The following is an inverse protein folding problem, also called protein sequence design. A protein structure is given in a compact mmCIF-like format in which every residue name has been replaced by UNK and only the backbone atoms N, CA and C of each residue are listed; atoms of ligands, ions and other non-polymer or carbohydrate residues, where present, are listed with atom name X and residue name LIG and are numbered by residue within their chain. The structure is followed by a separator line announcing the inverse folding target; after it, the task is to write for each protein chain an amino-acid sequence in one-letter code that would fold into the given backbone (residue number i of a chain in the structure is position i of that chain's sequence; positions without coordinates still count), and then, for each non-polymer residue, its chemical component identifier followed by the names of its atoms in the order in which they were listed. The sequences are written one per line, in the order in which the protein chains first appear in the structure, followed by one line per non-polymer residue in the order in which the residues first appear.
data_IF_802749356826
#
_entry.id   IF_802749356826
#
_cell.length_a   1.000
_cell.length_b   1.000
_cell.length_c   1.000
_cell.angle_alpha   90.00
_cell.angle_beta   90.00
_cell.angle_gamma   90.00
#
_symmetry.space_group_name_H-M   'P 1'
#
loop_
_entity.id
_entity.type
_entity.pdbx_description
1 polymer ?
#
# COMPACT_ATOMS: atom_id res chain seq x y z
N UNK A 1 -27.75 6.00 -28.01
CA UNK A 1 -26.63 5.54 -27.92
C UNK A 1 -26.56 6.76 -26.23
N UNK A 2 -27.01 5.78 -25.30
CA UNK A 2 -27.04 6.20 -23.81
C UNK A 2 -25.27 6.75 -23.73
N UNK A 3 -24.88 7.59 -23.87
CA UNK A 3 -23.76 7.81 -23.05
C UNK A 3 -23.23 7.37 -21.47
N UNK A 4 -22.15 6.42 -21.41
CA UNK A 4 -21.70 5.41 -20.43
C UNK A 4 -21.61 6.90 -18.76
N UNK A 5 -21.51 7.75 -19.66
CA UNK A 5 -21.39 8.74 -18.80
C UNK A 5 -22.70 9.10 -17.62
N UNK A 6 -23.78 9.05 -18.63
CA UNK A 6 -25.53 9.31 -18.19
C UNK A 6 -25.65 8.29 -16.93
N UNK A 7 -25.10 6.78 -17.83
CA UNK A 7 -25.39 5.51 -16.97
C UNK A 7 -24.64 5.73 -15.28
N UNK A 8 -23.54 6.17 -15.18
CA UNK A 8 -22.53 6.42 -14.12
C UNK A 8 -23.17 7.89 -13.23
N UNK A 9 -23.65 8.75 -14.29
CA UNK A 9 -24.30 9.70 -13.10
C UNK A 9 -25.56 9.46 -12.53
N UNK A 10 -26.11 8.51 -13.00
CA UNK A 10 -28.03 8.05 -12.61
C UNK A 10 -27.47 6.87 -11.39
N UNK A 11 -26.13 6.02 -11.42
CA UNK A 11 -26.20 4.72 -10.47
C UNK A 11 -25.21 5.24 -9.54
N UNK A 12 -24.75 6.46 -9.38
CA UNK A 12 -23.55 6.65 -8.55
C UNK A 12 -22.45 5.56 -8.42
N UNK A 13 -22.46 4.80 -9.70
CA UNK A 13 -21.37 3.53 -9.83
C UNK A 13 -20.04 4.12 -10.39
N UNK A 14 -19.45 4.35 -9.87
CA UNK A 14 -17.61 4.56 -11.05
C UNK A 14 -17.11 3.53 -11.42
N UNK A 15 -17.23 2.82 -13.01
CA UNK A 15 -16.87 1.68 -13.08
C UNK A 15 -15.11 1.38 -12.94
N UNK A 16 -14.10 2.60 -12.50
CA UNK A 16 -12.70 2.47 -12.42
C UNK A 16 -12.91 1.40 -11.15
N UNK A 17 -14.21 1.61 -9.93
CA UNK A 17 -13.76 0.52 -8.93
C UNK A 17 -13.76 -0.97 -9.27
N UNK A 18 -14.02 -1.43 -10.39
CA UNK A 18 -14.18 -2.84 -10.47
C UNK A 18 -12.81 -2.70 -10.42
N UNK A 19 -12.18 -1.78 -11.76
CA UNK A 19 -10.94 -2.11 -12.13
C UNK A 19 -9.60 -2.28 -10.98
N UNK A 20 -9.86 -0.81 -10.15
CA UNK A 20 -9.00 -0.82 -8.80
C UNK A 20 -9.06 -2.55 -8.30
N UNK A 21 -10.19 -3.11 -7.70
CA UNK A 21 -10.47 -4.21 -6.97
C UNK A 21 -10.04 -5.27 -7.55
N UNK A 22 -9.87 -5.55 -9.25
CA UNK A 22 -9.48 -6.43 -10.18
C UNK A 22 -7.98 -6.43 -9.94
N UNK A 23 -7.33 -5.00 -10.04
CA UNK A 23 -5.81 -4.83 -9.30
C UNK A 23 -5.38 -5.48 -8.41
N UNK A 24 -6.23 -5.36 -7.53
CA UNK A 24 -5.83 -6.23 -6.21
C UNK A 24 -6.34 -7.01 -5.44
N UNK A 25 -7.26 -7.65 -6.34
CA UNK A 25 -7.22 -9.33 -6.06
C UNK A 25 -7.02 -9.75 -7.10
N UNK A 26 -6.66 -9.76 -8.12
CA UNK A 26 -5.66 -10.59 -8.99
C UNK A 26 -4.37 -11.30 -8.40
N UNK A 27 -3.47 -10.86 -7.60
CA UNK A 27 -2.05 -11.28 -7.24
C UNK A 27 -2.58 -11.77 -5.95
N UNK A 28 -3.32 -11.22 -5.03
CA UNK A 28 -4.14 -11.94 -3.97
C UNK A 28 -4.80 -13.79 -4.84
N UNK A 29 -5.50 -13.82 -5.61
CA UNK A 29 -5.59 -14.88 -6.28
C UNK A 29 -4.51 -15.66 -6.81
N UNK A 30 -3.46 -15.10 -6.97
CA UNK A 30 -2.14 -15.97 -7.69
C UNK A 30 -1.52 -16.35 -6.20
N UNK A 31 -2.05 -15.59 -5.19
CA UNK A 31 -1.04 -16.56 -3.75
C UNK A 31 -1.85 -17.33 -3.71
N UNK A 32 -3.14 -17.73 -3.46
CA UNK A 32 -4.33 -18.79 -2.92
C UNK A 32 -3.57 -19.71 -4.13
N UNK A 33 -3.92 -19.47 -5.60
CA UNK A 33 -4.14 -20.53 -6.42
C UNK A 33 -3.04 -21.55 -6.66
N UNK A 34 -1.90 -20.76 -6.18
CA UNK A 34 -0.51 -21.35 -6.85
C UNK A 34 -0.48 -22.36 -5.79
N UNK A 35 -1.00 -22.85 -4.44
CA UNK A 35 -0.77 -24.17 -3.66
C UNK A 35 -1.72 -25.00 -4.10
N UNK A 36 -2.38 -25.03 -5.06
CA UNK A 36 -3.14 -25.92 -5.69
C UNK A 36 -3.06 -26.21 -7.03
N UNK A 37 -2.22 -25.47 -7.68
CA UNK A 37 -2.19 -25.59 -9.73
C UNK A 37 -0.34 -26.23 -9.61
N UNK A 38 0.22 -26.49 -8.53
CA UNK A 38 1.23 -27.18 -8.27
C UNK A 38 2.25 -26.47 -9.70
N UNK A 39 2.59 -27.63 -10.46
CA UNK A 39 3.20 -27.58 -11.73
C UNK A 39 3.24 -26.85 -12.75
N UNK A 40 2.09 -26.09 -13.05
CA UNK A 40 1.93 -24.88 -14.28
C UNK A 40 1.08 -23.29 -13.48
N UNK A 41 1.76 -23.51 -11.83
CA UNK A 41 2.06 -22.44 -11.60
C UNK A 41 3.05 -21.29 -11.44
N UNK A 42 4.31 -21.43 -12.47
CA UNK A 42 4.58 -20.25 -12.79
C UNK A 42 3.97 -19.49 -13.85
N UNK A 43 3.59 -20.47 -15.07
CA UNK A 43 2.69 -19.73 -16.10
C UNK A 43 1.31 -19.20 -15.83
N UNK A 44 0.47 -19.88 -14.77
CA UNK A 44 -0.71 -19.69 -14.35
C UNK A 44 -0.56 -17.95 -13.70
N UNK A 45 0.86 -17.95 -12.40
CA UNK A 45 0.95 -16.66 -12.01
C UNK A 45 1.30 -15.47 -13.13
N UNK A 46 2.24 -15.62 -13.54
CA UNK A 46 3.04 -15.01 -14.64
C UNK A 46 1.63 -14.50 -15.63
N UNK A 47 1.13 -15.66 -15.94
CA UNK A 47 -0.33 -14.93 -16.88
C UNK A 47 -1.28 -14.08 -16.22
N UNK A 48 -1.51 -14.19 -14.48
CA UNK A 48 -2.41 -13.29 -13.63
C UNK A 48 -1.57 -11.96 -13.76
N UNK A 49 -0.38 -11.87 -13.59
CA UNK A 49 0.52 -10.96 -13.59
C UNK A 49 0.40 -9.83 -14.63
N UNK A 50 0.55 -10.50 -15.79
CA UNK A 50 0.43 -10.01 -17.42
C UNK A 50 -0.59 -9.12 -17.68
N UNK A 51 -2.17 -9.95 -17.02
CA UNK A 51 -3.42 -9.25 -16.65
C UNK A 51 -3.46 -8.11 -15.95
N UNK A 52 -2.50 -8.32 -15.15
CA UNK A 52 -2.77 -7.19 -13.85
C UNK A 52 -1.87 -5.80 -14.63
N UNK A 53 -0.80 -5.87 -15.44
CA UNK A 53 0.13 -5.00 -15.83
C UNK A 53 -1.18 -4.69 -16.88
N UNK A 54 -1.79 -5.78 -17.62
CA UNK A 54 -2.19 -4.83 -18.56
C UNK A 54 -3.90 -3.80 -18.20
N UNK A 55 -4.23 -4.61 -17.34
CA UNK A 55 -5.23 -3.18 -16.12
C UNK A 55 -4.62 -2.29 -15.50
N UNK A 56 -2.94 -2.07 -15.43
CA UNK A 56 -2.62 -0.78 -14.95
C UNK A 56 -2.74 0.38 -15.87
N UNK A 57 -2.31 -0.60 -17.12
CA UNK A 57 -1.79 0.75 -17.99
C UNK A 57 -3.22 0.67 -18.95
N UNK A 58 -3.85 0.05 -19.31
CA UNK A 58 -5.51 0.87 -19.12
C UNK A 58 -5.90 1.71 -18.35
N UNK A 59 -6.06 1.56 -16.84
CA UNK A 59 -6.29 2.66 -16.41
C UNK A 59 -5.37 3.99 -16.15
N UNK A 60 -4.11 3.80 -16.43
CA UNK A 60 -3.43 4.95 -17.23
C UNK A 60 -4.09 5.50 -18.14
N UNK A 61 -4.29 4.78 -19.38
CA UNK A 61 -5.15 5.26 -20.16
C UNK A 61 -6.23 6.19 -20.41
N UNK A 62 -7.09 5.64 -19.54
CA UNK A 62 -8.41 5.44 -19.66
C UNK A 62 -8.26 6.78 -18.56
N UNK A 63 -7.60 7.21 -17.55
CA UNK A 63 -8.25 7.91 -16.38
C UNK A 63 -7.01 9.20 -16.27
N UNK A 64 -5.77 9.34 -17.22
CA UNK A 64 -4.64 9.87 -16.66
C UNK A 64 -5.22 11.59 -16.65
N UNK A 65 -5.99 11.90 -17.29
CA UNK A 65 -6.91 13.46 -17.28
C UNK A 65 -8.14 13.26 -16.85
N UNK A 66 -7.82 12.41 -16.04
CA UNK A 66 -9.23 12.33 -15.28
C UNK A 66 -8.92 13.28 -13.57
N UNK A 67 -9.98 13.64 -13.12
CA UNK A 67 -9.99 14.00 -11.81
C UNK A 67 -9.60 12.39 -10.68
N UNK A 68 -9.28 12.76 -9.39
CA UNK A 68 -8.51 11.64 -7.89
C UNK A 68 -9.85 11.26 -8.27
N UNK A 69 -10.13 9.94 -7.96
CA UNK A 69 -10.83 9.14 -7.28
C UNK A 69 -10.80 8.47 -6.15
N UNK A 70 -11.81 8.80 -5.04
CA UNK A 70 -11.51 8.34 -3.58
C UNK A 70 -12.75 7.20 -3.64
N UNK A 71 -12.53 6.22 -2.93
CA UNK A 71 -13.50 5.48 -2.61
C UNK A 71 -13.37 4.77 -1.19
N UNK A 72 -14.23 5.43 -0.27
CA UNK A 72 -14.12 5.57 1.19
C UNK A 72 -15.59 4.59 1.65
N UNK A 73 -15.11 3.44 3.18
CA UNK A 73 -15.90 3.05 3.49
C UNK A 73 -15.62 2.40 5.12
N UNK A 74 -16.46 2.35 5.38
CA UNK A 74 -16.24 2.01 7.19
C UNK A 74 -15.84 0.10 6.96
N UNK A 75 -14.53 0.42 8.03
CA UNK A 75 -13.78 -1.12 7.64
C UNK A 75 -14.14 -1.69 9.48
N UNK A 76 -14.17 -0.88 10.24
CA UNK A 76 -15.17 -1.15 11.95
C UNK A 76 -14.80 -0.22 12.67
N UNK A 77 -15.50 0.15 13.73
CA UNK A 77 -15.76 1.19 14.49
C UNK A 77 -15.64 0.04 16.38
N UNK A 78 -14.88 0.96 16.96
CA UNK A 78 -14.66 0.69 18.38
C UNK A 78 -15.16 1.85 19.19
N UNK A 79 -16.13 1.59 19.77
CA UNK A 79 -16.73 2.63 20.87
C UNK A 79 -16.88 4.11 19.63
N UNK A 80 -16.74 5.41 20.01
CA UNK A 80 -16.34 6.23 19.07
C UNK A 80 -16.03 6.61 18.07
N UNK A 81 -15.27 5.57 17.88
CA UNK A 81 -14.14 5.63 16.55
C UNK A 81 -14.47 4.90 15.43
N UNK A 82 -14.46 5.67 14.40
CA UNK A 82 -14.98 4.58 13.17
C UNK A 82 -13.54 4.88 12.71
N UNK A 83 -13.00 3.62 11.83
CA UNK A 83 -11.83 3.38 11.54
C UNK A 83 -12.23 3.41 9.53
N UNK A 84 -12.30 3.80 8.66
CA UNK A 84 -12.51 3.75 7.44
C UNK A 84 -11.34 3.50 6.61
N UNK A 85 -11.88 2.76 5.68
CA UNK A 85 -11.13 2.28 4.58
C UNK A 85 -11.45 3.35 3.23
N UNK A 86 -9.77 3.71 2.71
CA UNK A 86 -9.62 4.82 1.76
C UNK A 86 -9.14 4.38 0.29
N UNK A 87 -9.41 3.75 -0.47
CA UNK A 87 -8.27 4.23 -2.16
C UNK A 87 -8.44 5.47 -2.79
N UNK A 88 -7.49 5.42 -2.85
CA UNK A 88 -7.25 7.21 -3.65
C UNK A 88 -6.07 6.42 -5.08
N UNK A 89 -6.86 7.10 -5.95
CA UNK A 89 -6.67 7.04 -6.99
C UNK A 89 -5.89 8.47 -7.73
N UNK A 90 -4.91 8.74 -8.33
CA UNK A 90 -3.96 9.95 -8.67
C UNK A 90 -3.07 9.33 -9.52
N UNK A 91 -3.15 10.53 -10.07
CA UNK A 91 -1.95 10.58 -11.11
C UNK A 91 -0.44 9.64 -10.42
N UNK A 92 -0.20 10.06 -9.48
CA UNK A 92 1.06 9.44 -8.71
C UNK A 92 0.60 7.68 -8.78
N UNK A 93 -0.35 7.25 -8.00
CA UNK A 93 -0.97 6.06 -7.72
C UNK A 93 -0.83 5.50 -9.13
N UNK A 94 -1.24 5.96 -10.21
CA UNK A 94 -1.32 5.31 -11.29
C UNK A 94 -0.06 4.84 -12.19
N UNK A 95 1.07 6.11 -11.59
CA UNK A 95 2.70 5.48 -12.45
C UNK A 95 3.02 4.17 -11.19
N UNK A 96 2.86 4.79 -10.17
CA UNK A 96 3.04 3.55 -9.43
C UNK A 96 2.97 2.18 -9.17
N UNK A 97 1.57 2.11 -9.95
CA UNK A 97 0.99 0.51 -10.04
C UNK A 97 1.01 0.11 -11.64
N UNK A 98 1.77 1.01 -12.13
CA UNK A 98 2.26 0.21 -13.97
C UNK A 98 3.70 -0.06 -13.07
N UNK A 99 4.55 0.85 -12.34
CA UNK A 99 5.99 0.59 -12.27
C UNK A 99 5.54 -1.20 -11.34
N UNK A 100 4.76 -0.88 -10.33
CA UNK A 100 4.89 -2.22 -9.50
C UNK A 100 4.53 -3.27 -10.38
N UNK A 101 3.43 -3.21 -10.68
CA UNK A 101 2.72 -4.53 -11.74
C UNK A 101 3.96 -4.55 -12.75
N UNK A 102 4.49 -4.13 -13.99
CA UNK A 102 5.32 -4.14 -14.38
C UNK A 102 7.02 -5.09 -14.38
N UNK A 103 7.09 -4.01 -12.97
CA UNK A 103 8.37 -4.84 -12.30
C UNK A 103 7.95 -6.03 -11.95
N UNK A 104 7.10 -6.29 -11.15
CA UNK A 104 6.30 -7.77 -10.49
C UNK A 104 6.33 -8.33 -12.21
N UNK A 105 5.56 -8.61 -13.20
CA UNK A 105 5.41 -9.29 -13.97
C UNK A 105 6.29 -9.67 -14.55
N UNK A 106 7.61 -8.62 -15.28
CA UNK A 106 9.37 -9.35 -15.37
C UNK A 106 9.90 -10.06 -14.56
N UNK A 107 10.02 -9.67 -13.31
CA UNK A 107 10.38 -10.81 -12.37
C UNK A 107 9.55 -12.12 -12.25
N UNK A 108 8.36 -12.42 -12.50
CA UNK A 108 7.16 -13.12 -12.82
C UNK A 108 8.63 -14.56 -13.77
N UNK A 109 8.54 -13.79 -14.81
CA UNK A 109 8.91 -14.09 -16.12
C UNK A 109 10.08 -14.55 -15.91
N UNK A 110 11.56 -13.93 -15.84
CA UNK A 110 12.39 -14.23 -15.70
C UNK A 110 12.56 -15.47 -14.24
N UNK A 111 11.38 -15.21 -13.03
CA UNK A 111 11.61 -16.22 -12.70
C UNK A 111 11.04 -17.91 -12.78
N UNK A 112 10.49 -17.87 -14.42
CA UNK A 112 10.08 -19.26 -14.93
C UNK A 112 10.96 -20.31 -15.03
N UNK A 113 12.31 -19.35 -15.44
CA UNK A 113 13.56 -20.11 -15.74
C UNK A 113 14.30 -20.44 -14.76
N UNK A 114 14.68 -19.57 -14.06
CA UNK A 114 15.21 -19.25 -12.60
C UNK A 114 14.82 -20.36 -11.55
N UNK A 115 13.69 -20.36 -11.41
CA UNK A 115 12.83 -21.57 -10.86
C UNK A 115 13.03 -23.00 -11.26
N UNK A 116 12.76 -23.47 -12.48
CA UNK A 116 12.79 -24.46 -13.76
C UNK A 116 13.11 -25.49 -12.72
N UNK A 117 14.10 -25.93 -12.18
CA UNK A 117 14.32 -27.12 -11.41
C UNK A 117 13.97 -27.05 -10.06
N UNK A 118 13.63 -26.13 -9.34
CA UNK A 118 13.19 -26.56 -7.94
C UNK A 118 11.52 -27.14 -7.65
N UNK A 119 11.92 -27.84 -6.73
CA UNK A 119 10.46 -28.63 -6.60
C UNK A 119 9.29 -27.82 -6.27
N UNK A 120 9.82 -26.95 -5.21
CA UNK A 120 9.17 -25.48 -4.52
C UNK A 120 8.87 -24.56 -4.93
N UNK A 121 8.99 -24.46 -6.82
CA UNK A 121 8.67 -23.01 -7.34
C UNK A 121 6.99 -22.37 -7.26
N UNK A 122 5.73 -23.64 -7.16
CA UNK A 122 4.32 -23.08 -6.77
C UNK A 122 4.65 -22.17 -5.37
N UNK A 123 5.38 -22.26 -4.49
CA UNK A 123 5.19 -21.73 -3.20
C UNK A 123 6.44 -20.10 -3.39
N UNK A 124 6.87 -20.31 -4.10
CA UNK A 124 8.02 -19.09 -4.46
C UNK A 124 6.74 -18.61 -5.23
N UNK A 125 6.30 -18.98 -6.12
CA UNK A 125 5.32 -17.88 -7.27
C UNK A 125 4.30 -17.29 -5.97
N UNK A 126 3.62 -18.31 -5.34
CA UNK A 126 2.75 -17.60 -4.68
C UNK A 126 3.51 -16.34 -3.41
N UNK A 127 4.62 -16.59 -2.93
CA UNK A 127 5.32 -15.34 -2.39
C UNK A 127 5.41 -14.29 -3.47
N UNK A 128 5.81 -14.16 -4.17
CA UNK A 128 5.94 -13.35 -5.32
C UNK A 128 4.43 -12.61 -5.60
N UNK A 129 3.61 -13.41 -5.52
CA UNK A 129 1.80 -12.94 -5.80
C UNK A 129 1.38 -12.26 -4.28
N UNK A 130 1.81 -12.50 -3.58
CA UNK A 130 1.67 -11.88 -1.68
C UNK A 130 2.44 -10.72 -1.54
N UNK A 131 3.87 -10.78 -2.50
CA UNK A 131 4.48 -9.20 -2.33
C UNK A 131 3.95 -8.40 -3.18
N UNK A 132 3.47 -8.80 -4.98
CA UNK A 132 2.73 -7.60 -5.85
C UNK A 132 1.38 -6.91 -4.84
N UNK A 133 0.66 -8.34 -4.12
CA UNK A 133 -0.87 -7.72 -3.52
C UNK A 133 -0.13 -6.53 -2.43
N UNK A 134 0.46 -6.79 -1.43
CA UNK A 134 1.18 -5.96 -0.80
C UNK A 134 1.63 -4.48 -1.08
N UNK A 135 2.21 -4.58 -2.18
CA UNK A 135 2.91 -3.07 -2.76
C UNK A 135 1.94 -2.44 -3.41
N UNK A 136 0.76 -3.46 -4.32
CA UNK A 136 -0.28 -2.95 -5.22
C UNK A 136 -1.31 -1.73 -3.92
N UNK A 137 -1.57 -2.71 -2.37
CA UNK A 137 -1.86 -2.16 -1.06
C UNK A 137 -1.57 -0.61 -0.13
N UNK A 138 -0.21 -0.94 -0.59
CA UNK A 138 0.63 0.00 0.23
C UNK A 138 0.35 1.77 -1.03
N UNK A 139 0.39 1.14 -2.03
CA UNK A 139 -0.06 2.00 -3.50
C UNK A 139 -1.74 3.04 -3.11
N UNK A 140 -2.58 1.57 -2.78
CA UNK A 140 -3.81 2.52 -3.15
C UNK A 140 -4.21 2.87 -1.81
N UNK A 141 -4.30 2.31 -0.54
CA UNK A 141 -4.68 2.64 0.38
C UNK A 141 -4.29 4.57 0.55
N UNK A 142 -5.31 4.90 1.45
CA UNK A 142 -5.22 6.60 1.24
C UNK A 142 -5.38 6.74 2.73
N UNK A 143 -5.21 5.59 3.75
CA UNK A 143 -5.20 5.58 5.32
C UNK A 143 -4.15 5.21 5.78
N UNK A 144 -3.43 5.71 6.49
CA UNK A 144 -2.15 5.54 7.55
C UNK A 144 -2.12 4.12 8.03
N UNK A 145 -3.51 3.91 8.81
CA UNK A 145 -2.90 2.43 9.30
C UNK A 145 -3.25 1.32 8.84
N UNK A 146 -3.95 1.18 7.43
CA UNK A 146 -4.03 0.64 6.10
C UNK A 146 -2.83 0.59 5.30
N UNK A 147 -2.13 1.52 5.19
CA UNK A 147 -0.60 1.58 4.78
C UNK A 147 0.24 0.87 5.75
N UNK A 148 -0.04 1.48 6.84
CA UNK A 148 1.04 0.22 7.86
C UNK A 148 0.74 -0.89 7.91
N UNK A 149 -0.37 -1.89 7.79
CA UNK A 149 -0.34 -3.38 7.74
C UNK A 149 0.51 -3.75 6.44
N UNK A 150 0.00 -2.88 5.15
CA UNK A 150 0.32 -3.43 3.83
C UNK A 150 1.98 -2.82 4.08
N UNK A 151 2.27 -2.25 4.80
CA UNK A 151 3.93 -1.77 4.71
C UNK A 151 4.38 -2.90 5.61
N UNK A 152 3.92 -3.35 6.55
CA UNK A 152 4.75 -4.60 7.42
C UNK A 152 4.10 -5.71 6.22
N UNK A 153 3.20 -5.90 5.58
CA UNK A 153 3.13 -7.23 4.45
C UNK A 153 4.19 -7.74 3.33
N UNK A 154 4.10 -6.32 3.22
CA UNK A 154 5.52 -6.19 2.21
C UNK A 154 7.05 -6.61 2.92
N UNK A 155 6.95 -6.11 4.55
CA UNK A 155 7.86 -6.78 5.07
C UNK A 155 8.27 -8.31 5.20
N UNK A 156 7.15 -9.28 5.27
CA UNK A 156 6.94 -10.03 5.83
C UNK A 156 6.65 -10.96 4.72
N UNK A 157 6.50 -10.78 3.21
CA UNK A 157 6.64 -11.20 2.52
C UNK A 157 8.34 -11.46 1.46
N UNK A 158 9.11 -9.94 1.51
CA UNK A 158 10.25 -10.09 1.46
C UNK A 158 10.59 -11.04 2.58
N UNK A 159 10.74 -11.41 3.78
CA UNK A 159 11.45 -12.20 4.23
C UNK A 159 11.35 -13.76 4.43
N UNK A 160 9.96 -13.93 3.77
CA UNK A 160 9.68 -14.94 3.20
C UNK A 160 10.31 -15.73 1.57
N UNK A 161 10.53 -14.56 0.61
CA UNK A 161 11.36 -14.84 -0.26
C UNK A 161 12.56 -14.87 -0.14
N UNK A 162 13.41 -14.00 0.76
CA UNK A 162 15.00 -13.86 1.20
C UNK A 162 14.90 -15.75 2.07
N UNK A 163 14.19 -15.86 2.43
CA UNK A 163 14.27 -17.02 3.43
C UNK A 163 14.29 -18.10 2.76
N UNK A 164 13.45 -18.56 1.17
CA UNK A 164 12.94 -18.96 0.59
C UNK A 164 13.80 -20.62 0.57
N UNK A 165 15.46 -21.14 0.47
CA UNK A 165 15.82 -21.60 0.64
C UNK A 165 16.36 -21.19 2.38
N UNK A 166 15.70 -21.84 3.38
CA UNK A 166 15.83 -21.83 4.76
C UNK A 166 16.78 -23.30 5.58
N UNK A 167 16.94 -24.12 4.15
CA UNK A 167 18.00 -25.28 4.29
C UNK A 167 19.01 -24.46 4.46
N UNK A 168 19.36 -23.25 3.95
CA UNK A 168 20.97 -22.72 3.30
C UNK A 168 21.20 -21.73 4.63
N UNK A 169 22.17 -22.46 5.58
CA UNK A 169 22.04 -21.25 6.92
C UNK A 169 22.62 -19.79 6.65
N UNK A 170 23.31 -19.52 4.92
CA UNK A 170 23.31 -18.39 4.79
C UNK A 170 22.11 -17.07 4.25
N UNK A 171 20.98 -17.86 3.73
CA UNK A 171 19.85 -17.56 3.57
C UNK A 171 18.79 -17.33 4.24
N UNK A 172 18.87 -18.44 5.62
CA UNK A 172 18.51 -17.91 6.66
C UNK A 172 18.73 -16.87 7.91
N UNK A 173 20.01 -16.83 7.86
CA UNK A 173 20.62 -15.68 8.44
C UNK A 173 20.59 -14.38 7.70
N UNK A 174 20.49 -13.91 6.37
CA UNK A 174 20.24 -13.26 5.35
C UNK A 174 18.95 -12.51 5.86
N UNK A 175 17.70 -13.25 6.07
CA UNK A 175 16.23 -13.11 6.06
C UNK A 175 16.12 -12.75 7.65
N UNK A 176 16.47 -13.26 8.46
CA UNK A 176 16.84 -12.59 9.86
C UNK A 176 17.03 -11.53 9.82
N UNK A 177 18.58 -11.25 9.51
CA UNK A 177 19.12 -9.64 9.59
C UNK A 177 17.71 -8.79 8.68
N UNK A 178 17.54 -9.24 7.50
CA UNK A 178 16.55 -8.10 7.20
C UNK A 178 15.40 -7.83 7.73
N UNK A 179 14.48 -9.44 8.42
CA UNK A 179 13.51 -9.02 9.17
C UNK A 179 13.64 -7.75 10.36
N UNK A 180 15.05 -8.32 11.16
CA UNK A 180 14.99 -7.16 12.63
C UNK A 180 15.32 -5.45 11.96
N UNK A 181 16.14 -5.83 11.11
CA UNK A 181 16.76 -4.52 10.67
C UNK A 181 15.28 -3.41 9.90
N UNK A 182 14.29 -4.27 9.21
CA UNK A 182 12.63 -3.51 8.94
C UNK A 182 12.02 -3.47 9.97
N UNK A 183 12.11 -4.64 11.25
CA UNK A 183 11.01 -4.19 12.50
C UNK A 183 11.60 -2.61 13.05
N UNK A 184 12.46 -2.62 13.67
CA UNK A 184 13.59 -1.60 13.95
C UNK A 184 12.78 0.07 13.14
N UNK A 185 12.84 0.25 11.63
CA UNK A 185 12.41 0.73 11.04
C UNK A 185 10.82 1.17 11.13
N UNK A 186 9.80 -0.17 11.29
CA UNK A 186 8.93 -0.10 11.62
C UNK A 186 8.22 0.42 13.17
N UNK A 187 8.87 0.22 14.01
CA UNK A 187 8.72 0.32 15.38
C UNK A 187 8.82 2.10 15.13
N UNK A 188 9.80 2.88 14.58
CA UNK A 188 9.71 4.07 13.85
C UNK A 188 8.62 4.77 13.65
N UNK A 189 8.16 3.89 12.05
CA UNK A 189 6.71 4.37 11.41
C UNK A 189 5.98 4.21 12.06
N UNK A 190 5.20 3.31 13.01
CA UNK A 190 4.34 3.09 14.20
C UNK A 190 4.28 4.09 14.92
N UNK A 191 5.09 5.29 15.70
CA UNK A 191 5.42 5.74 16.71
C UNK A 191 5.04 7.42 15.89
N UNK A 192 5.57 7.34 14.46
CA UNK A 192 4.84 8.47 14.20
C UNK A 192 3.69 8.64 13.76
N UNK A 193 2.74 7.43 13.54
CA UNK A 193 1.45 7.10 12.79
C UNK A 193 1.05 7.36 14.70
N UNK A 194 0.98 7.22 15.29
CA UNK A 194 0.69 7.54 16.38
C UNK A 194 0.81 8.68 17.33
N UNK A 195 1.96 9.51 16.92
CA UNK A 195 1.65 10.91 16.89
C UNK A 195 0.86 11.88 16.68
N UNK A 196 1.17 11.39 14.87
CA UNK A 196 -0.07 11.82 14.03
C UNK A 196 -1.50 11.88 14.48
N UNK A 197 -1.85 10.62 15.03
CA UNK A 197 -2.92 10.28 15.61
C UNK A 197 -3.11 10.78 16.38
N UNK A 198 -2.41 11.19 17.39
CA UNK A 198 -2.66 12.07 18.76
C UNK A 198 -3.01 13.36 17.94
N UNK A 199 -2.55 14.14 17.38
CA UNK A 199 -2.69 15.42 16.97
C UNK A 199 -4.04 15.51 16.16
N UNK A 200 -4.03 14.71 15.19
CA UNK A 200 -4.99 14.80 14.36
C UNK A 200 -6.53 14.24 14.42
N UNK A 201 -6.22 12.93 15.05
CA UNK A 201 -7.12 12.58 15.70
C UNK A 201 -8.24 11.49 14.39
N UNK A 202 -7.40 11.20 13.88
CA UNK A 202 -7.70 10.56 11.68
C UNK A 202 -6.51 10.13 11.49
N UNK A 203 -6.52 9.03 11.19
CA UNK A 203 -5.57 8.31 10.04
C UNK A 203 -6.19 8.53 8.49
N UNK A 204 -6.71 9.20 7.82
CA UNK A 204 -7.46 9.84 6.64
C UNK A 204 -6.29 10.51 6.16
N UNK A 205 -5.03 10.35 5.40
CA UNK A 205 -4.65 11.23 4.77
C UNK A 205 -4.95 12.55 4.24
N UNK A 206 -6.41 12.29 3.15
CA UNK A 206 -6.93 13.51 2.85
C UNK A 206 -7.23 14.71 4.07
N UNK A 207 -7.84 13.91 5.54
CA UNK A 207 -8.45 14.77 6.58
C UNK A 207 -7.31 15.24 6.85
N UNK A 208 -5.92 14.42 6.92
CA UNK A 208 -4.86 15.14 7.80
C UNK A 208 -4.18 16.46 6.88
N UNK A 209 -4.27 16.23 5.73
CA UNK A 209 -3.56 17.08 4.36
C UNK A 209 -4.75 18.43 4.40
N UNK A 210 -6.05 18.55 4.10
CA UNK A 210 -6.86 19.25 4.37
C UNK A 210 -6.98 20.24 5.97
N UNK A 211 -6.65 19.64 6.98
CA UNK A 211 -6.55 20.14 7.99
C UNK A 211 -5.15 21.05 8.01
N UNK A 212 -4.01 20.52 7.53
CA UNK A 212 -2.49 21.69 7.24
C UNK A 212 -2.95 22.58 6.36
N UNK A 213 -3.24 22.38 5.22
CA UNK A 213 -3.78 23.29 3.98
C UNK A 213 -4.53 24.42 5.36
N UNK A 214 -5.22 24.51 5.54
CA UNK A 214 -6.15 25.38 6.53
C UNK A 214 -5.93 25.85 7.26
N UNK A 215 -4.54 25.17 7.92
CA UNK A 215 -3.82 25.96 9.29
C UNK A 215 -3.27 26.99 8.71
N UNK A 216 -3.38 27.99 9.85
CA UNK A 216 -2.69 29.25 10.25
C UNK A 216 -1.17 29.00 11.14
N UNK A 217 -0.19 29.66 10.93
CA UNK A 217 1.18 29.72 12.18
C UNK A 217 1.04 30.38 12.91
N UNK A 218 0.82 30.16 14.19
CA UNK A 218 0.75 31.43 14.94
C UNK A 218 1.99 31.01 16.15
N UNK A 219 3.06 31.70 16.29
CA UNK A 219 4.32 31.36 17.43
C UNK A 219 4.45 30.28 17.31
N UNK A 220 4.85 29.90 16.30
CA UNK A 220 5.24 28.69 16.24
C UNK A 220 4.40 27.74 15.96
N UNK A 221 3.31 26.84 16.24
CA UNK A 221 2.20 26.26 16.47
C UNK A 221 1.40 26.65 15.27
N UNK A 222 0.75 25.47 14.95
CA UNK A 222 -0.01 25.74 13.29
C UNK A 222 -1.92 25.36 14.12
N UNK A 223 -2.38 26.64 13.62
CA UNK A 223 -3.74 26.50 14.16
C UNK A 223 -4.71 26.11 13.16
N UNK A 224 -5.33 24.98 13.58
CA UNK A 224 -6.03 24.07 12.62
C UNK A 224 -7.66 24.70 12.65
N UNK A 225 -8.50 25.29 12.17
CA UNK A 225 -9.96 25.60 12.29
C UNK A 225 -10.15 24.59 11.59
N UNK A 226 -11.38 23.69 12.21
CA UNK A 226 -12.35 22.69 11.70
C UNK A 226 -13.45 22.84 12.50
N UNK A 227 -14.90 22.55 11.38
CA UNK A 227 -15.87 22.92 12.32
C UNK A 227 -16.50 20.35 12.13
N UNK A 228 -16.59 20.67 13.38
CA UNK A 228 -17.24 19.23 14.01
C UNK A 228 -18.25 19.15 14.54
N UNK A 229 -19.31 18.23 13.34
CA UNK A 229 -20.42 18.24 14.04
C UNK A 229 -21.30 19.79 14.01
N UNK A 230 -20.78 20.89 13.58
CA UNK A 230 -21.58 22.15 13.30
C UNK A 230 -20.56 22.86 14.99
N UNK A 231 -19.91 22.33 15.22
CA UNK A 231 -19.04 23.28 16.34
C UNK A 231 -17.98 23.38 15.89
N UNK A 232 -17.02 24.82 16.18
CA UNK A 232 -15.61 24.93 15.47
C UNK A 232 -14.87 24.24 16.65
N UNK A 233 -14.18 23.58 16.22
CA UNK A 233 -12.87 23.11 16.97
C UNK A 233 -11.90 23.91 16.31
N UNK A 234 -10.85 24.41 17.41
CA UNK A 234 -9.35 25.22 17.48
C UNK A 234 -8.86 23.98 17.74
N UNK A 235 -7.71 23.13 16.74
CA UNK A 235 -6.87 22.33 17.38
C UNK A 235 -5.43 23.08 17.02
N UNK A 236 -4.74 23.32 18.56
CA UNK A 236 -3.29 23.98 18.01
C UNK A 236 -2.12 22.48 17.97
N UNK A 237 -2.18 22.31 16.88
CA UNK A 237 -0.85 21.67 16.58
C UNK A 237 0.30 21.89 17.09
N UNK A 238 1.60 21.50 17.98
CA UNK A 238 3.07 21.74 18.39
C UNK A 238 3.67 21.67 16.84
N UNK A 239 4.01 22.49 16.48
CA UNK A 239 4.92 22.33 15.35
C UNK A 239 6.57 21.27 15.33
N UNK A 240 6.56 20.80 16.89
CA UNK A 240 7.70 20.18 17.56
C UNK A 240 7.08 18.24 17.14
N UNK A 241 6.02 18.41 17.58
CA UNK A 241 5.40 16.67 17.22
C UNK A 241 5.25 16.45 16.14
N UNK A 242 4.83 17.64 15.09
CA UNK A 242 4.97 17.29 13.45
C UNK A 242 6.75 16.88 13.14
N UNK A 243 7.26 17.74 13.37
CA UNK A 243 8.51 17.50 13.23
C UNK A 243 9.09 15.83 13.51
N UNK A 244 8.57 15.68 14.92
CA UNK A 244 8.94 14.24 15.42
C UNK A 244 8.57 13.21 14.67
N UNK A 245 7.18 13.37 14.33
CA UNK A 245 6.10 12.51 13.34
C UNK A 245 7.00 12.17 12.23
N UNK A 246 7.59 13.26 11.47
CA UNK A 246 8.30 13.59 10.27
C UNK A 246 9.45 12.82 10.20
N UNK A 247 10.20 12.42 11.68
CA UNK A 247 11.53 12.26 11.65
C UNK A 247 10.97 10.81 12.12
N UNK A 248 10.11 9.97 12.64
CA UNK A 248 9.99 8.65 13.42
C UNK A 248 9.35 7.85 11.58
N UNK A 249 8.53 8.80 11.15
CA UNK A 249 7.95 8.19 9.85
C UNK A 249 9.19 7.49 8.86
N UNK A 250 10.20 8.44 8.96
CA UNK A 250 11.05 8.73 7.74
C UNK A 250 12.22 7.38 8.46
N UNK A 251 12.14 6.85 9.88
CA UNK A 251 12.73 5.89 10.06
C UNK A 251 12.16 4.69 9.44
N UNK A 252 10.50 4.78 8.97
CA UNK A 252 10.28 3.19 8.68
C UNK A 252 10.89 3.36 7.35
N UNK A 253 10.92 4.12 6.12
CA UNK A 253 11.90 3.94 5.13
C UNK A 253 13.02 4.01 5.08
N UNK A 254 13.89 4.09 5.96
CA UNK A 254 15.61 3.93 6.80
C UNK A 254 15.54 2.50 6.44
N UNK A 255 14.61 2.37 7.29
CA UNK A 255 14.98 0.51 7.40
C UNK A 255 14.43 -0.05 6.45
N UNK A 256 13.30 -0.02 5.75
CA UNK A 256 13.47 -0.65 4.59
C UNK A 256 14.31 -0.71 3.39
N UNK A 257 15.00 0.64 3.33
CA UNK A 257 15.91 0.52 2.37
C UNK A 257 17.14 0.43 2.54
N UNK A 258 17.34 0.01 3.45
CA UNK A 258 18.55 0.05 4.19
C UNK A 258 19.66 0.89 4.30
N UNK A 259 19.30 1.65 4.52
CA UNK A 259 19.79 3.50 4.72
C UNK A 259 20.92 3.43 5.91
N UNK A 260 22.25 3.94 5.78
CA UNK A 260 22.79 4.26 6.89
C UNK A 260 22.05 5.09 8.02
N UNK A 261 22.05 4.49 9.26
CA UNK A 261 23.11 3.31 9.83
C UNK A 261 22.40 2.11 10.13
N UNK A 262 21.75 1.78 9.03
CA UNK A 262 20.37 0.40 9.05
C UNK A 262 21.03 -0.23 8.11
N UNK A 263 22.28 -0.67 6.95
CA UNK A 263 22.10 -1.49 6.68
C UNK A 263 22.57 -2.93 6.63
#
# INVERSE_FOLDING_TARGET
MIELRDLIATTGFNPIIYWVLALFTIPLLSFFSNFFIKSKAPIWATTLLLLNTGISLFLVYAHWYGEAVSIKGVWFSIGDTVLNYSFYLDRLALIMLVLVNGISFLVHLFSIEYMRTDRQKPKYFAYLGLFTFSMIGVVLFHNLLLMFVFWELVGLSSFLLIGFWFDKKSAALAANKAFLINRIGDVGLLTGLMILYSQFQTFDLEAIRTLMVFSEIEDGNWIAHFTNNGVDVINTLDGRWLSAAGIALFLGAVGKSAQFPLQ
#
